data_IF_388731626484
#
_entry.id   IF_388731626484
#
_cell.length_a   1.000
_cell.length_b   1.000
_cell.length_c   1.000
_cell.angle_alpha   90.00
_cell.angle_beta   90.00
_cell.angle_gamma   90.00
#
_symmetry.space_group_name_H-M   'P 1'
#
loop_
_entity.id
_entity.type
_entity.pdbx_description
1 polymer ?
#
# COMPACT_ATOMS: atom_id res chain seq x y z
N UNK A 1 2.89 11.79 -24.76
CA UNK A 1 2.78 11.96 -23.79
C UNK A 1 1.72 12.97 -23.84
N UNK A 2 0.54 12.61 -22.93
CA UNK A 2 -0.82 13.13 -23.00
C UNK A 2 -0.75 14.76 -22.02
N UNK A 3 -1.32 15.66 -22.49
CA UNK A 3 -1.74 16.86 -21.92
C UNK A 3 -1.97 16.54 -20.61
N UNK A 4 -1.26 16.92 -19.22
CA UNK A 4 -1.85 16.55 -18.03
C UNK A 4 -3.56 16.91 -17.58
N UNK A 5 -3.91 16.27 -17.20
CA UNK A 5 -5.12 16.62 -16.77
C UNK A 5 -5.12 16.78 -15.33
N UNK A 6 -6.11 17.91 -15.01
CA UNK A 6 -6.36 18.56 -13.37
C UNK A 6 -6.94 17.25 -12.70
N UNK A 7 -6.31 17.25 -11.40
CA UNK A 7 -7.24 16.06 -10.40
C UNK A 7 -8.64 16.55 -9.93
N UNK A 8 -8.74 18.13 -9.68
CA UNK A 8 -9.50 18.94 -9.35
C UNK A 8 -10.98 19.61 -10.15
N UNK A 9 -11.98 19.53 -10.18
CA UNK A 9 -12.92 19.83 -11.00
C UNK A 9 -12.97 21.47 -10.84
N UNK A 10 -11.68 21.99 -9.90
CA UNK A 10 -11.76 23.48 -9.72
C UNK A 10 -10.84 23.93 -9.86
N UNK A 11 -9.73 23.20 -11.00
CA UNK A 11 -8.34 23.56 -11.23
C UNK A 11 -8.89 23.69 -12.60
N UNK A 12 -8.65 24.43 -14.11
CA UNK A 12 -8.77 24.91 -14.96
C UNK A 12 -7.57 24.11 -15.64
N UNK A 13 -6.92 24.36 -14.97
CA UNK A 13 -5.37 24.11 -15.92
C UNK A 13 -4.18 23.78 -14.79
N UNK A 14 -3.43 23.10 -15.52
CA UNK A 14 -2.32 22.93 -14.45
C UNK A 14 -0.72 23.45 -15.34
N UNK A 15 -0.58 24.96 -14.47
CA UNK A 15 0.48 25.59 -15.22
C UNK A 15 1.69 25.39 -14.55
N UNK A 16 2.08 24.95 -13.49
CA UNK A 16 3.38 24.08 -13.02
C UNK A 16 3.94 22.99 -14.27
N UNK A 17 5.11 23.29 -14.37
CA UNK A 17 5.88 22.16 -15.30
C UNK A 17 5.75 20.88 -14.36
N UNK A 18 6.07 19.42 -15.63
CA UNK A 18 5.29 18.50 -15.19
C UNK A 18 7.06 18.20 -15.04
N UNK A 19 6.99 16.64 -13.77
CA UNK A 19 8.26 16.18 -13.82
C UNK A 19 7.71 15.45 -15.01
N UNK A 20 8.76 14.21 -15.09
CA UNK A 20 8.61 12.87 -15.66
C UNK A 20 9.02 11.72 -14.73
N UNK A 21 8.16 10.59 -14.64
CA UNK A 21 8.63 9.22 -14.07
C UNK A 21 9.52 8.51 -15.21
N UNK A 22 10.34 7.96 -14.80
CA UNK A 22 10.73 7.22 -15.73
C UNK A 22 10.64 5.32 -15.81
N UNK A 23 10.47 4.24 -16.31
CA UNK A 23 9.91 3.21 -16.64
C UNK A 23 11.43 2.21 -16.45
N UNK A 24 11.71 1.66 -16.21
CA UNK A 24 12.50 0.45 -16.30
C UNK A 24 11.78 -0.84 -15.50
N UNK A 25 12.65 -1.98 -15.65
CA UNK A 25 12.10 -3.19 -15.09
C UNK A 25 13.57 -4.27 -14.62
N UNK A 26 12.60 -5.31 -13.66
CA UNK A 26 13.39 -6.18 -13.47
C UNK A 26 13.56 -7.35 -14.47
N UNK A 27 15.26 -7.85 -14.17
CA UNK A 27 15.39 -8.99 -15.46
C UNK A 27 15.96 -10.12 -14.94
N UNK A 28 16.14 -11.19 -15.76
CA UNK A 28 16.52 -12.48 -15.17
C UNK A 28 17.36 -12.38 -14.27
N UNK A 29 18.48 -11.99 -14.20
CA UNK A 29 19.23 -11.95 -13.09
C UNK A 29 18.66 -11.28 -11.50
N UNK A 30 17.83 -10.30 -11.43
CA UNK A 30 17.42 -10.13 -10.53
C UNK A 30 16.55 -11.17 -9.84
N UNK A 31 15.85 -11.90 -11.14
CA UNK A 31 14.69 -12.81 -10.69
C UNK A 31 15.38 -14.21 -9.84
N UNK A 32 16.92 -14.43 -10.27
CA UNK A 32 17.22 -15.46 -10.36
C UNK A 32 17.70 -15.36 -8.81
N UNK A 33 18.43 -13.92 -8.32
CA UNK A 33 18.78 -13.76 -7.07
C UNK A 33 18.01 -13.81 -5.90
N UNK A 34 16.46 -13.22 -6.43
CA UNK A 34 15.50 -13.16 -5.24
C UNK A 34 15.14 -14.76 -5.22
N UNK A 35 14.98 -15.35 -6.23
CA UNK A 35 14.54 -16.98 -6.01
C UNK A 35 15.48 -17.70 -5.31
N UNK A 36 16.94 -17.25 -5.12
CA UNK A 36 18.20 -18.15 -4.32
C UNK A 36 17.89 -17.41 -2.45
N UNK A 37 17.59 -16.38 -2.67
CA UNK A 37 16.78 -15.92 -1.48
C UNK A 37 15.43 -15.91 -0.81
N UNK A 38 14.47 -16.33 -1.46
CA UNK A 38 13.19 -16.57 -0.87
C UNK A 38 13.45 -17.00 0.82
N UNK A 39 13.72 -17.83 0.87
CA UNK A 39 14.06 -18.60 2.85
C UNK A 39 14.23 -17.53 3.60
N UNK A 40 14.91 -16.19 3.23
CA UNK A 40 15.35 -15.23 3.75
C UNK A 40 14.07 -14.36 3.96
N UNK A 41 13.09 -14.50 2.90
CA UNK A 41 12.29 -13.36 3.47
C UNK A 41 11.00 -13.51 4.25
N UNK A 42 10.25 -12.48 5.12
CA UNK A 42 9.57 -13.00 6.67
C UNK A 42 8.23 -14.01 5.80
N UNK A 43 8.07 -13.45 4.81
CA UNK A 43 6.43 -13.97 4.06
C UNK A 43 6.98 -15.57 3.80
N UNK A 44 8.15 -16.09 3.81
CA UNK A 44 8.37 -17.43 3.33
C UNK A 44 9.09 -17.77 4.25
N UNK A 45 9.78 -17.68 5.21
CA UNK A 45 10.51 -17.96 6.25
C UNK A 45 9.38 -18.51 7.54
N UNK A 46 8.02 -18.34 7.14
CA UNK A 46 6.96 -18.42 8.34
C UNK A 46 7.19 -16.97 9.81
N UNK A 47 8.26 -16.02 8.95
CA UNK A 47 7.89 -15.19 10.23
C UNK A 47 7.13 -14.49 10.29
N UNK A 48 6.08 -14.30 8.98
CA UNK A 48 4.49 -13.91 9.14
C UNK A 48 3.68 -14.70 9.00
N UNK A 49 2.67 -15.08 9.62
CA UNK A 49 1.65 -15.98 9.92
C UNK A 49 0.23 -15.31 9.61
N UNK A 50 -0.05 -13.82 9.68
CA UNK A 50 -1.08 -13.47 9.81
C UNK A 50 -1.93 -13.19 8.77
N UNK A 51 -2.93 -12.83 8.45
CA UNK A 51 -3.76 -12.91 7.36
C UNK A 51 -4.25 -12.07 7.65
N UNK A 52 -3.46 -10.59 6.57
CA UNK A 52 -3.86 -9.28 6.43
C UNK A 52 -4.98 -8.94 5.72
N UNK A 53 -5.97 -7.74 5.60
CA UNK A 53 -6.74 -7.62 4.87
C UNK A 53 -6.57 -7.00 3.34
N UNK A 54 -4.99 -6.64 3.20
CA UNK A 54 -4.70 -5.92 1.99
C UNK A 54 -3.58 -7.07 1.19
N UNK A 55 -3.60 -7.19 0.05
CA UNK A 55 -3.06 -8.16 -0.99
C UNK A 55 -2.31 -7.07 -2.04
N UNK A 56 -1.05 -6.78 -1.19
CA UNK A 56 0.04 -5.72 -1.64
C UNK A 56 1.20 -6.74 -2.15
N UNK A 57 1.56 -7.21 -3.45
CA UNK A 57 2.23 -8.31 -3.88
C UNK A 57 3.93 -7.69 -3.55
N UNK A 58 4.86 -8.15 -3.32
CA UNK A 58 6.05 -7.80 -3.27
C UNK A 58 7.05 -8.07 -4.67
N UNK A 59 7.92 -7.76 -4.69
CA UNK A 59 8.70 -7.98 -6.19
C UNK A 59 9.02 -9.70 -5.88
N UNK A 60 9.04 -10.27 -4.63
CA UNK A 60 9.57 -12.01 -4.75
C UNK A 60 8.04 -12.48 -4.89
N UNK A 61 6.85 -12.11 -4.33
CA UNK A 61 5.80 -12.65 -5.01
C UNK A 61 5.06 -12.49 -6.63
N UNK A 62 5.48 -11.11 -7.28
CA UNK A 62 5.45 -11.28 -8.42
C UNK A 62 6.25 -12.40 -9.36
N UNK A 63 7.87 -12.59 -8.77
CA UNK A 63 8.47 -13.51 -9.36
C UNK A 63 8.23 -14.58 -8.91
N UNK A 64 7.40 -15.22 -8.30
CA UNK A 64 6.73 -16.34 -7.72
C UNK A 64 5.48 -16.90 -8.96
N UNK A 65 4.60 -15.84 -8.39
CA UNK A 65 3.30 -16.32 -8.52
C UNK A 65 3.44 -15.65 -10.48
N UNK A 66 4.03 -15.23 -10.99
CA UNK A 66 4.24 -14.61 -12.45
C UNK A 66 5.58 -15.65 -13.13
N UNK A 67 5.87 -16.97 -12.47
CA UNK A 67 7.25 -17.20 -12.95
C UNK A 67 7.79 -16.81 -14.51
N UNK A 68 6.23 -16.94 -15.24
CA UNK A 68 6.46 -17.24 -16.90
C UNK A 68 6.71 -15.98 -17.56
N UNK A 69 6.98 -14.62 -16.49
CA UNK A 69 7.16 -13.39 -16.92
C UNK A 69 8.69 -12.95 -17.19
N UNK A 70 9.50 -12.44 -17.96
CA UNK A 70 10.85 -12.19 -18.31
C UNK A 70 11.11 -11.19 -17.06
N UNK A 71 10.45 -10.14 -16.84
CA UNK A 71 10.89 -8.66 -16.31
C UNK A 71 9.09 -7.97 -15.49
N UNK A 72 9.37 -7.75 -14.86
CA UNK A 72 8.51 -6.81 -13.96
C UNK A 72 8.82 -5.31 -14.27
N UNK A 73 7.71 -4.51 -14.33
CA UNK A 73 7.58 -2.73 -14.61
C UNK A 73 8.05 -2.31 -13.15
N UNK A 74 9.30 -1.27 -13.38
CA UNK A 74 9.15 -0.20 -11.97
C UNK A 74 9.32 0.95 -12.77
N UNK A 75 8.43 1.71 -12.01
CA UNK A 75 8.25 3.09 -11.77
C UNK A 75 9.18 3.95 -11.66
N UNK A 76 9.88 4.95 -11.45
CA UNK A 76 10.69 5.85 -11.02
C UNK A 76 10.07 7.05 -10.50
N UNK A 77 9.81 7.57 -9.83
CA UNK A 77 8.68 8.31 -9.33
C UNK A 77 9.89 9.51 -8.24
N UNK A 78 9.87 10.98 -9.23
CA UNK A 78 10.72 11.98 -8.30
C UNK A 78 10.08 12.28 -6.89
N UNK A 79 10.10 12.19 -5.65
CA UNK A 79 9.63 12.46 -4.70
C UNK A 79 9.31 14.24 -4.73
N UNK A 80 10.13 14.81 -5.17
CA UNK A 80 10.07 16.22 -5.45
C UNK A 80 10.54 17.07 -6.55
N UNK A 81 10.38 18.63 -6.27
CA UNK A 81 11.32 19.06 -7.39
C UNK A 81 12.41 19.57 -6.95
N UNK A 82 12.61 19.56 -5.74
CA UNK A 82 14.04 19.99 -5.49
C UNK A 82 15.26 18.75 -4.79
N UNK A 83 14.50 17.64 -4.85
CA UNK A 83 15.10 16.60 -4.58
C UNK A 83 15.59 15.47 -5.55
N UNK A 84 16.79 14.71 -4.90
CA UNK A 84 17.54 13.46 -5.96
C UNK A 84 16.72 12.44 -5.60
N UNK A 85 15.68 12.34 -4.46
CA UNK A 85 14.95 11.28 -4.09
C UNK A 85 14.31 10.77 -5.04
N UNK A 86 14.07 9.53 -4.95
CA UNK A 86 13.29 9.09 -6.11
C UNK A 86 12.35 7.72 -5.49
N UNK A 87 11.39 7.74 -5.57
CA UNK A 87 10.78 6.14 -5.45
C UNK A 87 10.68 5.70 -6.07
N UNK A 88 10.68 4.23 -6.07
CA UNK A 88 11.01 3.04 -6.20
C UNK A 88 9.30 2.21 -6.80
N UNK A 89 8.96 2.22 -7.33
CA UNK A 89 7.18 1.84 -7.65
C UNK A 89 7.20 0.78 -8.09
N UNK A 90 6.84 -0.34 -7.69
CA UNK A 90 6.64 -1.92 -7.92
C UNK A 90 7.86 -2.87 -7.99
N UNK A 91 8.69 -2.76 -6.56
CA UNK A 91 9.73 -3.25 -6.54
C UNK A 91 9.23 -3.32 -4.60
N UNK A 92 8.42 -2.78 -3.98
CA UNK A 92 8.43 -3.54 -2.61
C UNK A 92 9.04 -4.81 -2.62
N UNK A 93 9.88 -4.89 -1.23
CA UNK A 93 10.52 -6.49 -1.32
C UNK A 93 10.66 -6.01 0.38
N UNK A 94 10.65 -7.49 1.23
CA UNK A 94 10.88 -7.92 2.39
C UNK A 94 12.36 -8.77 2.48
N UNK A 95 12.96 -8.79 1.02
CA UNK A 95 14.41 -9.63 1.55
C UNK A 95 15.29 -8.81 2.71
N UNK A 96 16.41 -9.16 2.96
CA UNK A 96 17.22 -8.74 3.64
C UNK A 96 18.24 -7.21 2.85
N UNK A 97 18.56 -6.46 3.89
CA UNK A 97 19.41 -5.28 3.00
C UNK A 97 20.45 -5.70 1.98
N UNK A 98 21.21 -6.53 2.25
CA UNK A 98 21.90 -7.06 1.33
C UNK A 98 21.90 -8.03 -0.09
N UNK A 99 20.50 -8.30 0.28
CA UNK A 99 19.86 -8.71 -0.99
C UNK A 99 19.01 -7.73 -1.91
N UNK A 100 18.76 -6.58 -1.17
CA UNK A 100 18.22 -5.63 -1.65
C UNK A 100 19.53 -4.52 -2.58
N UNK A 101 20.34 -4.24 -1.82
CA UNK A 101 21.43 -3.45 -2.85
C UNK A 101 21.91 -4.17 -3.74
N UNK A 102 21.71 -5.57 -3.78
CA UNK A 102 21.99 -6.18 -5.33
C UNK A 102 21.10 -6.41 -5.93
N UNK A 103 19.77 -6.28 -5.81
CA UNK A 103 18.97 -6.30 -6.78
C UNK A 103 18.63 -4.86 -7.50
N UNK A 104 19.10 -3.68 -6.90
CA UNK A 104 18.48 -2.17 -7.30
C UNK A 104 19.83 -2.01 -8.10
N UNK A 105 21.37 -2.58 -8.06
CA UNK A 105 22.03 -2.36 -8.64
C UNK A 105 22.04 -3.32 -10.03
N UNK A 106 20.98 -4.14 -9.84
CA UNK A 106 20.99 -5.06 -11.08
C UNK A 106 20.11 -4.25 -12.15
N UNK A 107 19.60 -3.38 -11.66
CA UNK A 107 18.15 -2.74 -12.48
C UNK A 107 19.06 -2.11 -13.39
N UNK A 108 18.48 -1.73 -14.50
CA UNK A 108 18.89 -0.92 -16.00
C UNK A 108 18.63 0.46 -15.21
N UNK A 109 19.88 1.20 -15.54
CA UNK A 109 19.19 2.87 -14.82
C UNK A 109 19.61 3.27 -13.35
N UNK A 110 19.85 2.00 -12.49
CA UNK A 110 19.87 2.28 -10.95
C UNK A 110 21.25 1.01 -10.44
N UNK A 111 22.48 1.31 -11.53
CA UNK A 111 23.17 0.46 -11.05
C UNK A 111 24.54 1.90 -10.19
N UNK A 112 24.61 2.84 -9.84
CA UNK A 112 24.78 3.77 -9.20
C UNK A 112 23.48 4.36 -7.21
N UNK A 113 22.80 3.88 -8.26
CA UNK A 113 21.73 3.94 -7.28
C UNK A 113 21.90 3.69 -5.34
N UNK A 114 21.72 4.82 -4.46
CA UNK A 114 22.01 4.25 -2.99
C UNK A 114 20.81 4.41 -2.54
N UNK A 115 20.72 3.72 -1.87
CA UNK A 115 19.13 3.20 -1.22
C UNK A 115 18.85 4.01 0.47
N UNK A 116 18.32 4.63 0.29
CA UNK A 116 17.92 5.56 1.66
C UNK A 116 16.94 5.17 2.15
N UNK A 117 15.98 3.78 1.90
CA UNK A 117 14.96 3.90 3.33
C UNK A 117 14.85 2.13 2.30
N UNK A 118 15.06 1.34 3.08
CA UNK A 118 14.55 -0.01 2.86
C UNK A 118 13.67 -0.57 2.81
N UNK A 119 12.97 -1.81 1.75
CA UNK A 119 12.32 -2.15 1.51
C UNK A 119 12.16 -3.00 3.58
N UNK A 120 10.75 -3.28 3.57
CA UNK A 120 10.61 -4.03 4.87
C UNK A 120 9.09 -4.56 4.76
N UNK A 121 8.82 -5.74 5.53
CA UNK A 121 7.49 -6.23 6.08
C UNK A 121 7.13 -5.65 6.96
N UNK A 122 5.44 -5.85 6.43
CA UNK A 122 4.37 -5.33 7.07
C UNK A 122 3.64 -6.98 7.48
N UNK A 123 3.24 -7.01 8.52
CA UNK A 123 2.40 -7.81 9.01
C UNK A 123 1.36 -7.06 9.62
N UNK A 124 -0.02 -7.57 9.06
CA UNK A 124 -1.50 -6.76 9.66
C UNK A 124 -2.17 -7.54 10.19
N UNK A 125 -2.80 -7.01 11.15
CA UNK A 125 -4.18 -7.62 11.98
C UNK A 125 -5.52 -6.84 11.65
N UNK A 126 -6.56 -7.58 11.85
CA UNK A 126 -7.77 -7.55 11.14
C UNK A 126 -8.68 -8.02 11.84
N UNK A 127 -10.08 -7.28 12.32
CA UNK A 127 -11.05 -7.84 13.33
C UNK A 127 -11.94 -8.21 12.71
N UNK A 128 -12.06 -9.17 12.47
CA UNK A 128 -13.83 -10.16 12.09
C UNK A 128 -14.56 -8.78 11.72
N UNK A 129 -15.30 -8.39 10.50
CA UNK A 129 -16.55 -7.39 10.89
C UNK A 129 -17.61 -7.45 11.67
N UNK A 130 -17.89 -9.19 11.78
CA UNK A 130 -18.91 -9.89 12.95
C UNK A 130 -19.19 -9.16 14.12
N UNK A 131 -17.92 -8.27 14.73
CA UNK A 131 -17.85 -7.60 16.08
C UNK A 131 -18.40 -6.78 16.42
N UNK A 132 -18.53 -5.90 14.73
CA UNK A 132 -18.94 -4.80 15.25
C UNK A 132 -20.75 -4.84 14.83
N UNK A 133 -21.06 -3.59 15.65
CA UNK A 133 -22.87 -3.45 14.91
C UNK A 133 -22.27 -2.28 14.04
N UNK A 134 -23.81 -1.65 13.20
CA UNK A 134 -23.94 -1.05 12.14
C UNK A 134 -23.39 0.18 12.37
N UNK A 135 -23.14 0.79 13.39
CA UNK A 135 -22.72 2.03 14.11
C UNK A 135 -20.93 2.25 13.67
N UNK A 136 -20.08 0.52 13.57
CA UNK A 136 -18.61 0.06 13.57
C UNK A 136 -18.52 0.34 15.13
N UNK A 137 -19.63 0.67 16.07
CA UNK A 137 -18.90 0.17 17.20
C UNK A 137 -18.64 -1.10 18.09
N UNK A 138 -17.58 -1.60 18.41
CA UNK A 138 -17.44 -3.35 18.97
C UNK A 138 -18.61 -3.71 20.09
N UNK A 139 -19.25 -4.92 19.80
CA UNK A 139 -20.39 -5.51 20.14
C UNK A 139 -19.64 -5.80 21.71
N UNK A 140 -18.73 -6.54 21.62
CA UNK A 140 -17.99 -6.63 23.51
C UNK A 140 -17.66 -5.31 23.95
N UNK A 141 -17.12 -4.37 23.64
CA UNK A 141 -16.78 -3.49 24.53
C UNK A 141 -17.44 -1.75 23.93
N UNK A 142 -18.25 -1.30 25.08
CA UNK A 142 -19.05 -0.21 24.54
C UNK A 142 -18.25 1.05 24.88
N UNK A 143 -18.72 1.94 23.96
CA UNK A 143 -17.84 3.00 23.48
C UNK A 143 -16.70 2.77 22.77
N UNK A 144 -16.01 1.46 21.72
CA UNK A 144 -15.25 1.41 21.34
C UNK A 144 -15.61 1.13 19.86
N UNK A 145 -14.73 2.01 19.52
CA UNK A 145 -15.18 2.28 17.57
C UNK A 145 -13.85 1.25 16.84
N UNK A 146 -14.10 0.35 15.78
CA UNK A 146 -12.77 0.49 14.68
C UNK A 146 -13.63 0.90 13.29
N UNK A 147 -12.39 1.35 13.18
CA UNK A 147 -12.67 1.76 11.25
C UNK A 147 -10.99 1.77 10.72
N UNK A 148 -11.37 1.71 9.32
CA UNK A 148 -10.14 1.48 8.33
C UNK A 148 -9.73 -0.21 8.50
N UNK A 149 -8.64 0.05 8.04
CA UNK A 149 -7.81 -1.48 7.85
C UNK A 149 -7.90 -2.98 8.81
N UNK A 150 -8.05 -2.06 10.33
CA UNK A 150 -8.65 -3.02 11.41
C UNK A 150 -9.63 -4.04 10.85
N UNK A 151 -10.80 -3.04 10.22
CA UNK A 151 -12.19 -3.96 9.91
C UNK A 151 -12.16 -4.51 8.43
N UNK A 152 -11.02 -4.59 7.99
CA UNK A 152 -10.79 -5.06 6.68
C UNK A 152 -10.76 -4.21 5.42
N UNK A 153 -10.66 -3.30 5.16
CA UNK A 153 -10.73 -2.05 4.16
C UNK A 153 -9.84 -2.09 3.45
N UNK A 154 -9.44 -2.49 2.10
CA UNK A 154 -8.62 -2.52 1.41
C UNK A 154 -7.62 -1.30 0.62
N UNK A 155 -8.94 0.16 0.39
CA UNK A 155 -8.18 1.55 0.29
C UNK A 155 -8.44 2.08 1.36
N UNK A 156 -7.74 3.25 0.78
CA UNK A 156 -7.91 4.74 1.93
C UNK A 156 -8.84 5.24 2.09
N UNK A 157 -9.57 5.64 0.84
CA UNK A 157 -11.00 6.10 1.11
C UNK A 157 -12.19 5.67 1.95
N UNK A 158 -12.20 4.08 1.75
CA UNK A 158 -13.38 3.49 2.82
C UNK A 158 -12.67 3.61 4.04
N UNK A 159 -11.41 3.62 4.16
CA UNK A 159 -10.64 3.76 5.39
C UNK A 159 -11.09 4.85 5.87
N UNK A 160 -10.89 6.32 5.21
CA UNK A 160 -10.87 7.33 5.72
C UNK A 160 -12.54 7.68 6.21
N UNK A 161 -13.54 6.82 5.22
CA UNK A 161 -14.76 7.20 5.56
C UNK A 161 -15.48 6.57 6.72
N UNK A 162 -14.86 5.32 6.60
CA UNK A 162 -15.46 4.57 8.20
C UNK A 162 -14.85 5.23 9.29
N UNK A 163 -13.70 6.08 9.33
CA UNK A 163 -12.84 7.07 10.30
C UNK A 163 -13.96 7.97 10.58
N UNK A 164 -14.32 8.80 10.06
CA UNK A 164 -15.68 9.85 10.04
C UNK A 164 -16.44 9.29 10.48
N UNK A 165 -17.25 8.06 10.30
CA UNK A 165 -18.31 7.68 10.46
C UNK A 165 -18.51 7.16 11.74
N UNK A 166 -17.60 5.81 12.35
CA UNK A 166 -16.79 6.02 13.55
C UNK A 166 -16.84 7.10 14.15
N UNK A 167 -15.84 8.15 14.25
CA UNK A 167 -16.25 9.33 15.39
C UNK A 167 -16.99 9.93 15.28
N UNK A 168 -17.94 10.65 14.23
CA UNK A 168 -19.50 10.82 14.55
C UNK A 168 -20.24 10.50 15.38
N UNK A 169 -20.84 8.64 15.57
CA UNK A 169 -21.00 7.75 15.96
C UNK A 169 -20.59 8.36 17.34
N UNK A 170 -19.31 7.85 17.65
CA UNK A 170 -18.80 8.02 19.10
C UNK A 170 -19.41 9.59 19.41
N UNK A 171 -19.48 10.36 18.89
CA UNK A 171 -19.99 11.90 19.16
C UNK A 171 -21.22 11.86 19.93
N UNK A 172 -22.14 11.22 18.48
CA UNK A 172 -23.18 10.89 19.07
C UNK A 172 -23.84 10.15 20.07
N UNK A 173 -23.01 9.17 20.32
CA UNK A 173 -22.99 8.24 21.73
C UNK A 173 -23.12 9.44 23.05
N UNK A 174 -22.18 10.15 22.92
CA UNK A 174 -22.05 10.95 24.04
C UNK A 174 -23.35 11.71 24.22
N UNK A 175 -23.71 12.18 23.34
CA UNK A 175 -24.49 13.20 23.14
C UNK A 175 -26.02 12.70 23.25
N UNK A 176 -25.75 10.86 23.59
CA UNK A 176 -27.06 9.95 23.97
C UNK A 176 -28.02 10.24 22.56
N UNK A 177 -27.46 10.66 21.45
CA UNK A 177 -28.48 10.63 20.50
C UNK A 177 -28.55 9.07 19.65
N UNK A 178 -29.24 8.95 18.20
CA UNK A 178 -29.21 8.01 17.55
C UNK A 178 -27.55 7.73 16.65
N UNK A 179 -27.27 6.78 16.38
CA UNK A 179 -26.27 6.59 15.78
C UNK A 179 -26.89 7.11 13.70
N UNK A 180 -25.49 7.50 13.83
CA UNK A 180 -25.82 7.28 11.97
C UNK A 180 -25.52 6.37 11.46
N UNK A 181 -26.30 5.53 10.43
CA UNK A 181 -26.12 3.94 10.05
C UNK A 181 -26.16 4.24 8.21
N UNK A 182 -25.27 4.05 8.16
CA UNK A 182 -25.67 4.61 6.34
C UNK A 182 -25.63 2.60 5.67
N UNK A 183 -26.69 2.80 4.40
CA UNK A 183 -26.77 1.75 3.98
C UNK A 183 -26.23 1.50 2.77
N UNK A 184 -26.09 0.42 1.94
CA UNK A 184 -25.30 0.44 0.55
C UNK A 184 -25.53 1.35 -0.51
N UNK A 185 -27.33 1.87 -0.62
CA UNK A 185 -27.66 3.07 -1.60
C UNK A 185 -27.07 4.35 -1.15
N UNK A 186 -26.51 4.45 -0.08
CA UNK A 186 -26.05 5.67 0.32
C UNK A 186 -24.38 5.96 0.64
N UNK A 187 -23.71 5.46 0.80
CA UNK A 187 -22.26 5.04 0.63
C UNK A 187 -21.74 3.80 0.41
N UNK A 188 -20.69 3.85 0.01
CA UNK A 188 -19.63 2.29 0.12
C UNK A 188 -18.80 2.69 1.06
N UNK A 189 -19.15 2.35 1.63
CA UNK A 189 -18.36 2.17 3.54
C UNK A 189 -18.22 0.91 3.91
#
# INVERSE_FOLDING_TARGET
>A
DEEPQPFSFRTDSIEQPQLSCWLTETNADVHRLIRENLHRAPMYSGQIDSTGPRYCPSIEDKVVRFAEKDNHQIFLEPEGRQTREVYCNGISTSLPRDVQDQIIRRIAGLEEAEIMRYGYAVEYDFATPTQLDRSLQTRLVSGLYFAGQLNGTTGYEEAAGQGLLAGANAALALAKREPLVLDRSQAYL
#
